data_IF_677413364142
#
_entry.id   IF_677413364142
#
_cell.length_a   1.000
_cell.length_b   1.000
_cell.length_c   1.000
_cell.angle_alpha   90.00
_cell.angle_beta   90.00
_cell.angle_gamma   90.00
#
_symmetry.space_group_name_H-M   'P 1'
#
loop_
_entity.id
_entity.type
_entity.pdbx_description
1 polymer ?
#
# COMPACT_ATOMS: atom_id res chain seq x y z
N UNK A 1 -18.73 -6.38 8.25
CA UNK A 1 -18.49 -5.30 8.17
C UNK A 1 -17.78 -4.49 7.71
N UNK A 2 -17.41 -3.56 7.91
CA UNK A 2 -17.25 -2.17 7.46
C UNK A 2 -15.65 -2.91 6.93
N UNK A 3 -14.87 -2.65 6.00
CA UNK A 3 -13.79 -2.37 5.55
C UNK A 3 -13.53 -0.92 5.70
N UNK A 4 -12.37 -1.20 6.43
CA UNK A 4 -11.75 -0.09 6.88
C UNK A 4 -10.49 0.15 6.79
N UNK A 5 -9.67 1.34 6.03
CA UNK A 5 -8.35 1.27 5.89
C UNK A 5 -7.84 1.41 7.15
N UNK A 6 -6.47 1.05 6.56
CA UNK A 6 -5.83 1.01 8.00
C UNK A 6 -5.44 2.18 8.30
N UNK A 7 -5.29 2.87 9.22
CA UNK A 7 -5.07 4.33 9.84
C UNK A 7 -3.53 4.30 9.73
N UNK A 8 -2.84 5.60 9.33
CA UNK A 8 -1.81 5.44 9.08
C UNK A 8 -0.74 5.19 10.04
N UNK A 9 -0.73 5.47 11.07
CA UNK A 9 0.27 5.29 12.50
C UNK A 9 -0.38 3.96 12.50
N UNK A 10 -0.91 3.12 12.47
CA UNK A 10 -1.38 1.36 12.51
C UNK A 10 -0.28 0.70 11.31
N UNK A 11 -0.02 1.69 10.43
CA UNK A 11 0.70 0.77 9.46
C UNK A 11 2.60 1.19 9.59
N UNK A 12 2.09 2.41 10.46
CA UNK A 12 3.88 2.88 10.74
C UNK A 12 4.33 1.56 11.83
N UNK A 13 3.44 1.85 13.20
CA UNK A 13 3.68 1.04 13.86
C UNK A 13 3.70 -0.63 13.67
N UNK A 14 3.35 -1.40 12.37
CA UNK A 14 3.33 -2.62 12.17
C UNK A 14 4.71 -2.79 11.66
N UNK A 15 5.41 -1.43 10.46
CA UNK A 15 6.29 -1.73 10.20
C UNK A 15 7.52 -1.68 10.95
N UNK A 16 7.42 -0.90 12.53
CA UNK A 16 8.03 -1.09 13.60
C UNK A 16 8.61 -2.52 14.06
N UNK A 17 7.03 -3.01 14.07
CA UNK A 17 6.82 -4.18 14.79
C UNK A 17 8.43 -5.43 13.89
N UNK A 18 7.74 -5.22 12.37
CA UNK A 18 8.72 -5.89 11.75
C UNK A 18 10.28 -5.30 11.88
N UNK A 19 10.65 -4.73 12.12
CA UNK A 19 12.21 -4.02 12.18
C UNK A 19 12.33 -3.17 11.17
N UNK A 20 11.29 -2.35 10.89
CA UNK A 20 11.53 -1.54 9.67
C UNK A 20 11.27 -0.43 9.24
N UNK A 21 10.99 0.39 8.41
CA UNK A 21 10.26 1.92 8.39
C UNK A 21 9.80 1.85 7.03
N UNK A 22 9.06 2.76 6.87
CA UNK A 22 8.68 3.61 5.61
C UNK A 22 10.14 4.24 4.55
N UNK A 23 11.08 4.84 5.63
CA UNK A 23 12.39 5.37 5.11
C UNK A 23 13.08 4.31 4.64
N UNK A 24 13.38 2.84 5.64
CA UNK A 24 13.98 1.76 4.94
C UNK A 24 13.70 1.50 3.77
N UNK A 25 12.28 0.85 3.94
CA UNK A 25 11.42 0.68 2.58
C UNK A 25 11.95 1.35 1.44
N UNK A 26 11.94 2.57 1.30
CA UNK A 26 12.27 3.35 0.67
C UNK A 26 13.33 3.29 -0.27
N UNK A 27 14.59 3.31 0.75
CA UNK A 27 15.49 3.44 0.19
C UNK A 27 16.35 1.97 -0.65
N UNK A 28 15.60 0.85 0.53
CA UNK A 28 15.43 -0.88 -0.24
C UNK A 28 15.19 -0.85 -1.75
N UNK A 29 14.03 -0.26 -1.67
CA UNK A 29 13.82 -0.06 -3.02
C UNK A 29 13.79 0.96 -4.14
N UNK A 30 15.53 1.66 -3.66
CA UNK A 30 15.64 3.13 -4.37
C UNK A 30 14.88 3.87 -4.94
N UNK A 31 14.26 4.03 -3.58
CA UNK A 31 13.60 5.63 -3.53
C UNK A 31 14.06 6.67 -2.56
N UNK A 32 13.63 8.02 -2.66
CA UNK A 32 14.46 8.87 -1.29
C UNK A 32 13.91 7.92 -0.35
N UNK A 33 14.28 8.55 0.89
CA UNK A 33 13.60 7.96 2.28
C UNK A 33 11.73 8.34 2.63
N UNK A 34 11.81 9.97 1.88
CA UNK A 34 10.07 10.23 2.24
C UNK A 34 9.52 9.20 1.10
N UNK A 35 10.02 9.25 -0.37
CA UNK A 35 8.49 8.77 -0.86
C UNK A 35 7.68 7.89 -0.66
N UNK A 36 8.37 7.02 -0.15
CA UNK A 36 7.12 5.53 0.37
C UNK A 36 5.82 6.24 1.00
N UNK A 37 5.75 7.49 1.61
CA UNK A 37 5.36 7.91 2.57
C UNK A 37 3.70 8.00 1.40
N UNK A 38 4.44 8.79 0.99
CA UNK A 38 3.34 9.63 -0.25
C UNK A 38 2.09 8.09 -0.17
N UNK A 39 2.58 6.93 -0.15
CA UNK A 39 1.59 5.78 -0.03
C UNK A 39 0.36 6.17 0.85
N UNK A 40 0.70 6.67 1.86
CA UNK A 40 -0.32 6.90 3.08
C UNK A 40 -1.53 7.92 2.23
N UNK A 41 -1.17 8.63 1.95
CA UNK A 41 -2.28 9.58 1.61
C UNK A 41 -2.45 9.57 0.15
N UNK A 42 -2.36 9.18 -0.94
CA UNK A 42 -3.01 8.69 -2.03
C UNK A 42 -2.47 7.51 -2.79
N UNK A 43 -3.37 7.30 -3.77
CA UNK A 43 -3.25 6.12 -4.03
C UNK A 43 -2.23 5.93 -4.84
N UNK A 44 -0.78 4.96 -5.19
CA UNK A 44 0.14 4.62 -5.27
C UNK A 44 0.15 3.34 -5.34
N UNK A 45 -0.01 2.47 -6.35
CA UNK A 45 -0.23 0.76 -6.15
C UNK A 45 1.28 0.12 -6.57
N UNK A 46 2.28 1.26 -6.88
CA UNK A 46 3.83 0.55 -6.19
C UNK A 46 4.07 0.19 -5.23
N UNK A 47 3.78 1.77 -4.30
CA UNK A 47 3.81 2.24 -2.80
C UNK A 47 3.55 1.21 -2.16
N UNK A 48 2.02 1.02 -2.60
CA UNK A 48 1.23 0.39 -1.85
C UNK A 48 1.80 -0.84 -1.35
N UNK A 49 2.08 -1.38 -2.92
CA UNK A 49 2.72 -2.98 -2.65
C UNK A 49 3.80 -3.26 -2.10
N UNK A 50 4.99 -1.89 -2.27
CA UNK A 50 6.09 -1.88 -0.75
C UNK A 50 5.65 -3.00 0.39
N UNK A 51 4.83 -1.60 0.92
CA UNK A 51 4.52 -2.06 2.12
C UNK A 51 3.49 -3.06 2.10
N UNK A 52 2.37 -3.57 1.37
CA UNK A 52 2.10 -4.60 1.82
C UNK A 52 2.74 -6.15 1.82
N UNK A 53 3.73 -5.68 1.39
CA UNK A 53 4.75 -6.95 0.97
C UNK A 53 5.64 -6.92 2.19
N UNK A 54 5.92 -5.83 2.81
CA UNK A 54 6.95 -5.35 4.26
C UNK A 54 6.04 -6.03 5.82
N UNK A 55 4.73 -6.28 5.31
CA UNK A 55 3.87 -6.44 6.06
C UNK A 55 2.90 -7.76 6.01
N UNK A 56 3.86 -8.16 4.97
CA UNK A 56 3.34 -10.03 4.71
C UNK A 56 1.67 -9.89 4.96
N UNK A 57 0.88 -9.06 3.65
CA UNK A 57 -0.39 -9.18 3.46
C UNK A 57 -0.45 -8.59 2.49
N UNK A 58 -1.41 -8.31 1.82
CA UNK A 58 -1.95 -7.72 -0.02
C UNK A 58 -2.38 -6.33 0.44
N UNK A 59 -1.96 -5.18 -0.55
CA UNK A 59 -2.60 -3.96 -0.64
C UNK A 59 -3.96 -3.63 0.03
N UNK A 60 -4.86 -4.53 -0.88
CA UNK A 60 -6.49 -4.76 -0.85
C UNK A 60 -6.31 -4.40 1.15
N UNK A 61 -5.68 -5.28 1.36
CA UNK A 61 -6.16 -5.66 2.54
C UNK A 61 -5.87 -4.19 3.97
N UNK A 62 -5.34 -3.71 3.16
CA UNK A 62 -4.73 -2.17 3.86
C UNK A 62 -5.41 -1.04 4.04
N UNK A 63 -5.56 -1.24 2.54
CA UNK A 63 -6.40 -0.08 1.93
C UNK A 63 -7.71 -0.45 0.92
N UNK A 64 -8.71 -1.32 1.76
CA UNK A 64 -10.13 -1.93 0.54
C UNK A 64 -10.43 -0.73 0.43
N UNK A 65 -10.53 0.52 0.42
CA UNK A 65 -11.64 1.60 -0.22
C UNK A 65 -10.99 1.67 -1.46
N UNK A 66 -9.19 2.12 -1.61
CA UNK A 66 -8.63 2.18 -2.57
C UNK A 66 -9.08 0.93 -3.93
N UNK A 67 -9.09 -0.08 -3.37
CA UNK A 67 -9.68 -1.43 -4.03
C UNK A 67 -10.74 -2.13 -4.35
N UNK A 68 -11.81 -1.46 -3.75
CA UNK A 68 -12.94 -2.16 -3.64
C UNK A 68 -13.69 -1.51 -5.44
N UNK A 69 -13.54 -0.30 -5.71
CA UNK A 69 -14.13 0.03 -6.72
C UNK A 69 -13.57 -0.21 -8.03
N UNK A 70 -12.15 -0.30 -7.66
CA UNK A 70 -11.33 -1.03 -8.78
C UNK A 70 -11.41 -2.35 -9.36
N UNK A 71 -11.91 -3.32 -8.34
CA UNK A 71 -12.74 -4.24 -8.83
C UNK A 71 -13.18 -4.56 -10.02
N UNK A 72 -14.28 -3.80 -10.09
CA UNK A 72 -15.29 -3.76 -11.43
C UNK A 72 -14.30 -3.18 -12.72
N UNK A 73 -13.77 -2.02 -11.72
CA UNK A 73 -13.57 -1.37 -12.88
C UNK A 73 -11.81 -1.93 -13.32
N UNK A 74 -11.29 -2.74 -13.00
CA UNK A 74 -10.20 -3.25 -13.65
C UNK A 74 -10.44 -4.45 -14.29
N UNK A 75 -11.59 -4.86 -14.39
CA UNK A 75 -11.85 -6.31 -14.96
C UNK A 75 -12.48 -5.77 -16.64
N UNK A 76 -12.77 -4.14 -16.80
CA UNK A 76 -13.27 -3.68 -18.20
C UNK A 76 -11.69 -3.15 -18.31
N UNK A 77 -10.46 -2.91 -17.68
CA UNK A 77 -9.70 -2.32 -18.02
C UNK A 77 -8.70 -3.35 -18.64
N UNK A 78 -9.19 -4.72 -17.93
CA UNK A 78 -8.21 -5.32 -18.40
C UNK A 78 -7.92 -5.95 -19.44
N UNK A 79 -8.62 -5.38 -19.85
CA UNK A 79 -8.84 -6.15 -21.74
C UNK A 79 -8.68 -5.27 -21.73
N UNK A 80 -7.52 -3.89 -21.49
CA UNK A 80 -7.11 -2.83 -22.49
C UNK A 80 -6.29 -3.47 -21.89
N UNK A 81 -5.77 -3.59 -21.85
CA UNK A 81 -5.05 -4.28 -21.65
C UNK A 81 -4.12 -4.21 -20.89
N UNK A 82 -4.55 -3.93 -20.73
CA UNK A 82 -3.52 -4.09 -21.06
C UNK A 82 -3.23 -3.53 -20.55
#
# INVERSE_FOLDING_TARGET
MKHQDWHPADIIASLRKKGTSLAALSRESGLASSTLANALTRHWPKGERLIAEALNTQPEQIWPSRYQGNKTYREQRKEQGT
#
